data_IF_053540053555
#
_entry.id   IF_053540053555
#
_cell.length_a   1.000
_cell.length_b   1.000
_cell.length_c   1.000
_cell.angle_alpha   90.00
_cell.angle_beta   90.00
_cell.angle_gamma   90.00
#
_symmetry.space_group_name_H-M   'P 1'
#
loop_
_entity.id
_entity.type
_entity.pdbx_description
1 polymer ?
#
# COMPACT_ATOMS: atom_id res chain seq x y z
N UNK A 1 -22.93 3.28 -27.35
CA UNK A 1 -23.13 3.53 -26.63
C UNK A 1 -21.54 4.64 -26.33
N UNK A 2 -21.38 5.63 -26.38
CA UNK A 2 -19.65 6.63 -25.92
C UNK A 2 -19.43 5.68 -24.82
N UNK A 3 -18.74 5.36 -24.27
CA UNK A 3 -17.86 5.36 -22.89
C UNK A 3 -16.46 6.12 -23.50
N UNK A 4 -16.95 7.66 -22.46
CA UNK A 4 -16.08 8.64 -22.47
C UNK A 4 -14.31 7.91 -22.69
N UNK A 5 -13.34 9.15 -23.06
CA UNK A 5 -12.15 8.90 -23.32
C UNK A 5 -11.66 9.20 -21.92
N UNK A 6 -11.87 8.57 -21.09
CA UNK A 6 -10.98 8.19 -19.88
C UNK A 6 -9.38 7.97 -20.25
N UNK A 7 -8.15 8.77 -20.61
CA UNK A 7 -7.25 8.53 -20.92
C UNK A 7 -6.64 6.56 -21.05
N UNK A 8 -6.34 6.39 -22.02
CA UNK A 8 -5.64 5.02 -21.80
C UNK A 8 -4.16 5.44 -20.77
N UNK A 9 -4.67 5.49 -19.39
CA UNK A 9 -4.08 6.25 -18.54
C UNK A 9 -2.62 5.33 -18.48
N UNK A 10 -2.63 3.66 -18.89
CA UNK A 10 -1.16 3.36 -18.86
C UNK A 10 -1.22 2.37 -20.08
N UNK A 11 -0.06 2.81 -21.41
CA UNK A 11 -0.32 1.69 -22.43
C UNK A 11 0.28 -0.09 -21.72
N UNK A 12 0.18 -0.68 -22.63
CA UNK A 12 0.72 -2.14 -22.47
C UNK A 12 1.35 -2.04 -21.48
N UNK A 13 2.80 -1.89 -22.24
CA UNK A 13 3.84 -2.03 -21.36
C UNK A 13 3.49 -1.75 -20.15
N UNK A 14 3.14 0.10 -19.61
CA UNK A 14 3.46 0.55 -18.46
C UNK A 14 2.16 -0.29 -17.34
N UNK A 15 0.87 -0.86 -18.00
CA UNK A 15 -0.17 -1.76 -16.95
C UNK A 15 0.96 -2.65 -16.59
N UNK A 16 1.68 -3.10 -16.83
CA UNK A 16 2.86 -4.39 -16.77
C UNK A 16 3.48 -3.96 -15.67
N UNK A 17 4.09 -2.92 -15.46
CA UNK A 17 4.98 -2.35 -14.86
C UNK A 17 4.54 -1.96 -13.20
N UNK A 18 3.21 -1.75 -13.62
CA UNK A 18 1.96 -0.97 -12.07
C UNK A 18 1.54 -2.22 -11.13
N UNK A 19 1.65 -3.40 -12.70
CA UNK A 19 1.18 -4.92 -11.50
C UNK A 19 2.36 -5.21 -10.49
N UNK A 20 3.91 -5.22 -11.21
CA UNK A 20 5.27 -5.29 -10.35
C UNK A 20 5.22 -4.43 -9.19
N UNK A 21 5.06 -3.42 -9.61
CA UNK A 21 5.06 -2.62 -8.28
C UNK A 21 4.11 -3.15 -7.16
N UNK A 22 2.59 -2.93 -7.64
CA UNK A 22 1.39 -3.28 -6.41
C UNK A 22 1.82 -4.62 -5.80
N UNK A 23 2.51 -6.00 -6.54
CA UNK A 23 2.91 -6.88 -5.81
C UNK A 23 3.86 -6.91 -4.75
N UNK A 24 4.81 -6.27 -4.91
CA UNK A 24 6.44 -5.73 -4.33
C UNK A 24 5.77 -4.95 -3.52
N UNK A 25 4.74 -3.83 -3.07
CA UNK A 25 3.79 -3.03 -1.87
C UNK A 25 3.26 -3.58 -1.00
N UNK A 26 2.41 -4.57 -1.97
CA UNK A 26 1.49 -5.29 -1.02
C UNK A 26 2.28 -6.61 -0.12
N UNK A 27 3.55 -6.92 -0.54
CA UNK A 27 4.46 -8.06 0.38
C UNK A 27 5.18 -7.34 1.23
N UNK A 28 5.56 -6.11 0.96
CA UNK A 28 6.19 -4.81 1.65
C UNK A 28 5.46 -4.58 3.12
N UNK A 29 4.52 -4.04 2.31
CA UNK A 29 3.68 -3.00 3.27
C UNK A 29 2.77 -4.35 4.41
N UNK A 30 2.14 -5.35 4.17
CA UNK A 30 1.60 -6.48 4.71
C UNK A 30 2.87 -7.20 5.88
N UNK A 31 4.21 -7.26 5.52
CA UNK A 31 5.31 -7.69 6.40
C UNK A 31 5.40 -6.65 7.30
N UNK A 32 5.93 -5.24 7.37
CA UNK A 32 5.55 -4.07 7.81
C UNK A 32 3.95 -3.52 8.97
N UNK A 33 3.31 -4.35 8.11
CA UNK A 33 2.01 -4.14 9.25
C UNK A 33 1.83 -4.66 10.20
N UNK A 34 2.40 -6.07 10.59
CA UNK A 34 2.77 -7.28 10.78
C UNK A 34 3.46 -6.88 11.57
N UNK A 35 4.70 -6.40 11.43
CA UNK A 35 5.65 -6.37 12.98
C UNK A 35 5.52 -4.96 13.12
N UNK A 36 4.83 -4.11 12.96
CA UNK A 36 4.11 -2.89 13.65
C UNK A 36 3.21 -3.07 14.73
N UNK A 37 2.55 -4.18 14.12
CA UNK A 37 1.17 -4.99 15.22
C UNK A 37 2.16 -5.22 16.27
N UNK A 38 2.71 -6.34 16.40
CA UNK A 38 3.79 -7.08 16.88
C UNK A 38 4.54 -6.11 18.11
N UNK A 39 4.28 -4.76 17.75
CA UNK A 39 5.26 -4.03 18.60
C UNK A 39 6.57 -4.38 18.55
N UNK A 40 7.24 -4.42 16.99
CA UNK A 40 8.91 -4.75 17.16
C UNK A 40 9.57 -3.79 17.76
N UNK A 41 10.97 -3.88 18.37
CA UNK A 41 11.29 -2.71 18.70
C UNK A 41 12.51 -2.36 17.45
N UNK A 42 12.67 -3.35 16.57
CA UNK A 42 13.02 -2.93 15.74
C UNK A 42 12.90 -1.12 14.68
N UNK A 43 11.53 -1.31 14.77
CA UNK A 43 10.83 -0.52 13.97
C UNK A 43 10.36 0.68 14.90
N UNK A 44 11.10 0.86 16.14
CA UNK A 44 10.66 2.34 16.66
C UNK A 44 11.57 3.49 16.21
N UNK A 45 12.14 3.62 15.25
CA UNK A 45 12.71 4.52 14.61
C UNK A 45 11.50 4.96 13.73
N UNK A 46 10.71 4.54 13.22
CA UNK A 46 9.67 4.67 12.06
C UNK A 46 8.80 5.50 12.73
N UNK A 47 8.31 5.35 14.06
CA UNK A 47 7.35 5.81 15.01
C UNK A 47 7.57 7.39 15.10
N UNK A 48 6.81 8.25 14.67
CA UNK A 48 7.11 9.80 14.59
C UNK A 48 6.87 10.24 16.05
N UNK A 49 7.73 10.24 17.02
CA UNK A 49 7.61 11.06 17.77
C UNK A 49 7.37 12.15 18.25
N UNK A 50 6.48 13.30 18.55
CA UNK A 50 6.18 14.20 18.65
C UNK A 50 6.55 15.19 19.65
N UNK A 51 6.61 14.31 20.57
CA UNK A 51 7.37 14.94 22.14
C UNK A 51 8.78 13.78 21.86
N UNK A 52 10.00 14.41 23.30
CA UNK A 52 11.00 13.39 23.70
C UNK A 52 10.30 12.19 24.18
N UNK A 53 10.71 11.43 24.06
CA UNK A 53 10.80 10.11 24.93
C UNK A 53 10.56 10.15 26.52
N UNK A 54 10.87 11.05 27.05
CA UNK A 54 10.93 11.05 28.66
C UNK A 54 9.39 11.41 29.24
N UNK A 55 8.65 11.90 28.13
CA UNK A 55 6.89 12.07 28.58
C UNK A 55 6.05 11.35 28.69
N UNK A 56 6.21 9.40 27.48
CA UNK A 56 5.34 9.31 27.38
C UNK A 56 5.47 7.85 28.22
N UNK A 57 3.71 7.29 28.22
CA UNK A 57 3.34 6.41 29.04
C UNK A 57 3.14 5.16 27.96
N UNK A 58 3.96 4.06 28.51
CA UNK A 58 4.05 2.66 27.78
C UNK A 58 3.07 2.35 26.67
N UNK A 59 2.02 2.91 27.54
CA UNK A 59 0.21 2.51 26.71
C UNK A 59 0.72 3.67 25.50
N UNK A 60 0.67 5.24 25.53
CA UNK A 60 0.78 5.59 24.45
C UNK A 60 1.33 5.12 23.12
N UNK A 61 3.04 4.84 23.60
CA UNK A 61 3.17 4.48 22.62
C UNK A 61 3.22 2.97 21.64
N UNK A 62 2.20 2.34 22.61
CA UNK A 62 1.40 0.94 22.10
C UNK A 62 0.09 1.17 20.96
N UNK A 63 -0.06 2.37 21.43
CA UNK A 63 -1.39 2.75 20.33
C UNK A 63 -0.66 3.69 19.56
N UNK A 64 0.43 3.78 19.31
CA UNK A 64 1.06 4.65 18.09
C UNK A 64 1.52 3.40 17.03
N UNK A 65 2.07 2.74 17.82
CA UNK A 65 2.44 1.12 16.91
C UNK A 65 1.08 0.71 16.41
N UNK A 66 -0.04 0.52 17.19
CA UNK A 66 -1.09 -0.16 16.27
C UNK A 66 -1.72 1.02 15.28
N UNK A 67 -1.50 2.49 16.16
CA UNK A 67 -2.19 3.13 14.44
C UNK A 67 -1.20 2.86 12.98
N UNK A 68 -0.20 2.87 13.53
CA UNK A 68 0.72 2.81 12.13
C UNK A 68 0.37 1.67 11.21
N UNK A 69 0.30 0.63 12.33
CA UNK A 69 0.17 -1.03 11.83
C UNK A 69 -1.07 -0.63 10.74
N UNK A 70 -2.18 -0.06 11.41
CA UNK A 70 -3.62 0.19 10.82
C UNK A 70 -3.45 0.92 9.26
N UNK A 71 -2.55 2.06 9.72
CA UNK A 71 -2.23 3.20 8.28
C UNK A 71 -1.47 1.80 6.98
N UNK A 72 -0.43 1.20 7.86
CA UNK A 72 0.05 0.13 6.64
C UNK A 72 -0.75 -1.10 6.01
N UNK A 73 -1.34 -1.40 6.68
CA UNK A 73 -2.78 -2.46 6.27
C UNK A 73 -3.60 -1.40 5.33
N UNK A 74 -3.75 -0.69 5.81
CA UNK A 74 -5.10 0.59 4.55
C UNK A 74 -4.25 0.54 3.35
N UNK A 75 -2.88 1.05 3.17
CA UNK A 75 -1.94 1.30 2.37
C UNK A 75 -1.81 -0.02 1.41
N UNK A 76 -1.49 -0.99 2.38
CA UNK A 76 -1.42 -2.30 1.37
C UNK A 76 -3.02 -2.55 0.39
N UNK A 77 -4.05 -2.35 1.08
CA UNK A 77 -5.54 -3.07 1.07
C UNK A 77 -5.13 -1.84 -0.28
N UNK A 78 -4.86 -0.21 -0.08
CA UNK A 78 -5.06 0.24 -1.86
C UNK A 78 -4.26 -0.44 -2.41
N UNK A 79 -3.37 -1.08 -2.23
CA UNK A 79 -2.18 -1.54 -3.41
C UNK A 79 -2.68 -2.74 -4.07
N UNK A 80 -3.95 -3.31 -3.45
CA UNK A 80 -4.39 -4.64 -4.09
C UNK A 80 -5.82 -4.12 -4.87
N UNK A 81 -6.37 -3.25 -4.30
CA UNK A 81 -7.21 -2.02 -5.39
C UNK A 81 -6.47 -1.77 -6.53
N UNK A 82 -5.52 -1.41 -6.33
CA UNK A 82 -4.75 -0.51 -7.87
C UNK A 82 -4.16 -1.60 -8.49
N UNK A 83 -4.23 -2.90 -8.40
CA UNK A 83 -3.67 -4.46 -8.50
C UNK A 83 -5.01 -4.57 -9.41
N UNK A 84 -5.69 -5.02 -9.13
CA UNK A 84 -7.17 -5.43 -9.65
C UNK A 84 -7.52 -4.41 -10.88
N UNK A 85 -7.50 -2.99 -10.89
CA UNK A 85 -7.46 -2.22 -11.55
C UNK A 85 -6.74 -2.28 -12.99
N UNK A 86 -5.33 -2.47 -12.57
CA UNK A 86 -4.16 -3.04 -13.72
C UNK A 86 -4.67 -3.95 -14.43
N UNK A 87 -5.18 -5.11 -13.64
CA UNK A 87 -5.34 -6.26 -14.08
C UNK A 87 -6.29 -6.61 -15.29
N UNK A 88 -7.52 -5.60 -14.89
CA UNK A 88 -8.56 -5.28 -15.60
C UNK A 88 -8.42 -4.44 -16.93
N UNK A 89 -7.40 -3.20 -16.33
CA UNK A 89 -6.68 -2.37 -18.02
C UNK A 89 -6.12 -3.28 -19.11
N UNK A 90 -5.11 -4.37 -18.27
CA UNK A 90 -4.66 -4.99 -19.14
C UNK A 90 -5.16 -5.83 -19.71
N UNK A 91 -6.49 -6.45 -19.35
CA UNK A 91 -7.26 -7.63 -19.63
C UNK A 91 -8.18 -7.25 -21.12
N UNK A 92 -8.56 -5.56 -20.77
CA UNK A 92 -8.99 -4.58 -22.01
C UNK A 92 -8.47 -4.06 -23.19
N UNK A 93 -7.05 -4.38 -22.64
CA UNK A 93 -6.07 -3.86 -23.77
C UNK A 93 -5.51 -4.75 -25.14
N UNK A 94 -5.56 -6.08 -23.68
CA UNK A 94 -5.44 -7.29 -24.53
C UNK A 94 -6.48 -7.19 -25.66
N UNK A 95 -7.74 -7.71 -25.39
CA UNK A 95 -9.09 -7.40 -26.18
C UNK A 95 -8.95 -6.43 -27.15
N UNK A 96 -8.37 -5.19 -27.24
CA UNK A 96 -8.47 -4.27 -28.15
C UNK A 96 -7.56 -4.44 -29.47
N UNK A 97 -6.24 -5.42 -29.06
CA UNK A 97 -5.40 -5.47 -30.09
C UNK A 97 -5.38 -7.06 -30.81
N UNK A 98 -6.71 -7.58 -30.79
CA UNK A 98 -7.01 -8.65 -31.54
C UNK A 98 -8.20 -7.81 -32.38
#
# INVERSE_FOLDING_TARGET
MALSRFCPICGPKTSMCCMVFSVWGIIFLGILGIMFYTQSPLLFEDIHYEKKASEFSISEISDRYQSTAYNCWIAAGGYVVTMIIAFWQTNWNNRLLL
#
